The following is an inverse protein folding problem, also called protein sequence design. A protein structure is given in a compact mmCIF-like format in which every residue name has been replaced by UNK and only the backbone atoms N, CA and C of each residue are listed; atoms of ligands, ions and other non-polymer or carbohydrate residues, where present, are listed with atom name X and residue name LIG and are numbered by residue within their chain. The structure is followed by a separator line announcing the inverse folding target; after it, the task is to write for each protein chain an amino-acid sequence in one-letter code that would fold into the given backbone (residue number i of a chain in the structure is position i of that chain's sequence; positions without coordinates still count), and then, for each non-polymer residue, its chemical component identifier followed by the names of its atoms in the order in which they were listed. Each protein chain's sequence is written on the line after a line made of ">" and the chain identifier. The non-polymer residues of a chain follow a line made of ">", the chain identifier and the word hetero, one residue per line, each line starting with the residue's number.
data_IF_274951696433
#
_entry.id   IF_274951696433
#
_cell.length_a   1.000
_cell.length_b   1.000
_cell.length_c   1.000
_cell.angle_alpha   90.00
_cell.angle_beta   90.00
_cell.angle_gamma   90.00
#
_symmetry.space_group_name_H-M   'P 1'
#
loop_
_entity.id
_entity.type
_entity.pdbx_description
1 polymer ?
#
# COMPACT_ATOMS: atom_id res chain seq x y z
N UNK A 1 -22.87 27.64 -5.43
CA UNK A 1 -22.74 25.82 -5.66
C UNK A 1 -21.15 25.58 -4.97
N UNK A 2 -22.21 24.24 -4.93
CA UNK A 2 -21.03 23.69 -3.12
C UNK A 2 -19.94 22.74 -4.23
N UNK A 3 -18.71 22.98 -3.98
CA UNK A 3 -17.88 22.16 -4.40
C UNK A 3 -17.16 21.15 -3.56
N UNK A 4 -17.50 19.99 -3.86
CA UNK A 4 -16.66 19.08 -2.94
C UNK A 4 -15.36 18.53 -3.45
N UNK A 5 -14.54 18.47 -2.92
CA UNK A 5 -12.88 18.01 -2.81
C UNK A 5 -12.90 16.35 -2.45
N UNK A 6 -12.41 15.45 -2.90
CA UNK A 6 -12.39 14.38 -2.45
C UNK A 6 -10.73 14.15 -2.42
N UNK A 7 -10.00 14.01 -1.33
CA UNK A 7 -8.49 14.08 -1.17
C UNK A 7 -8.24 12.37 -1.42
N UNK A 8 -7.96 12.18 -2.18
CA UNK A 8 -7.26 10.61 -2.08
C UNK A 8 -5.63 10.73 -1.63
N UNK A 9 -6.10 9.35 -0.85
CA UNK A 9 -4.50 9.06 -0.05
C UNK A 9 -3.21 8.86 -0.77
N UNK A 10 -2.31 9.24 -0.57
CA UNK A 10 -0.96 9.47 -0.88
C UNK A 10 -0.09 7.85 -1.04
N UNK A 11 0.62 7.89 -2.04
CA UNK A 11 1.13 6.55 -2.42
C UNK A 11 2.59 6.80 -2.40
N UNK A 12 3.69 6.44 -1.49
CA UNK A 12 4.54 6.54 -1.94
C UNK A 12 5.70 5.06 -2.44
N UNK A 13 6.29 5.16 -3.54
CA UNK A 13 7.10 4.45 -4.07
C UNK A 13 8.22 3.83 -2.98
N UNK A 14 8.58 4.41 -2.53
CA UNK A 14 9.43 3.54 -1.66
C UNK A 14 9.34 4.21 0.08
N UNK A 15 9.41 3.65 0.46
CA UNK A 15 9.42 3.36 2.54
C UNK A 15 10.79 4.50 2.80
N UNK A 16 10.70 5.74 3.32
CA UNK A 16 11.93 6.60 3.89
C UNK A 16 12.07 6.02 5.03
N UNK A 17 10.93 5.44 5.91
CA UNK A 17 11.07 5.72 7.23
C UNK A 17 11.51 3.55 7.64
N UNK A 18 12.39 3.43 8.53
CA UNK A 18 12.96 1.76 8.93
C UNK A 18 11.81 1.83 10.10
N UNK A 19 11.34 0.46 10.24
CA UNK A 19 10.23 0.38 11.25
C UNK A 19 11.36 -0.24 12.55
N UNK A 20 10.52 0.45 13.65
CA UNK A 20 11.35 0.79 14.95
C UNK A 20 11.29 -0.77 15.70
N UNK A 21 10.37 -1.60 15.78
CA UNK A 21 10.07 -2.16 15.98
C UNK A 21 9.75 -3.88 15.42
N UNK A 22 9.42 -5.23 15.65
CA UNK A 22 8.90 -6.57 15.43
C UNK A 22 7.71 -6.35 15.34
N UNK A 23 6.88 -6.37 14.22
CA UNK A 23 5.35 -6.76 14.07
C UNK A 23 4.71 -8.15 15.22
N UNK A 24 5.65 -8.76 15.38
CA UNK A 24 5.71 -10.48 15.98
C UNK A 24 5.73 -10.03 17.55
N UNK A 25 6.74 -9.59 18.01
CA UNK A 25 7.93 -9.83 19.23
C UNK A 25 8.63 -8.65 19.72
N UNK A 26 8.08 -7.11 18.82
CA UNK A 26 8.14 -6.15 19.53
C UNK A 26 9.87 -5.95 19.58
N UNK A 27 10.30 -6.86 19.41
CA UNK A 27 12.47 -6.51 19.51
C UNK A 27 12.17 -5.52 18.88
N UNK A 28 13.85 -4.81 19.01
CA UNK A 28 14.27 -3.79 18.28
C UNK A 28 15.00 -3.69 17.31
N UNK A 29 15.94 -4.94 17.36
CA UNK A 29 16.98 -4.91 16.78
C UNK A 29 16.65 -5.37 15.42
N UNK A 30 16.63 -5.00 14.22
CA UNK A 30 15.87 -6.11 13.14
C UNK A 30 17.07 -5.80 12.30
N UNK A 31 17.66 -6.79 11.05
CA UNK A 31 18.68 -6.88 10.16
C UNK A 31 17.47 -6.71 8.49
N UNK A 32 18.15 -5.82 7.88
CA UNK A 32 17.65 -5.68 6.84
C UNK A 32 18.16 -7.08 5.89
N UNK A 33 16.68 -7.54 5.70
CA UNK A 33 17.37 -9.04 4.72
C UNK A 33 17.32 -8.68 3.58
N UNK A 34 16.61 -7.96 3.11
CA UNK A 34 16.86 -7.61 1.60
C UNK A 34 16.26 -6.78 1.50
N UNK A 35 15.69 -6.20 -0.43
CA UNK A 35 15.24 -5.38 -0.76
C UNK A 35 14.29 -6.03 -1.94
N UNK A 36 13.41 -5.53 -2.52
CA UNK A 36 12.34 -6.11 -3.48
C UNK A 36 11.51 -5.06 -4.02
N UNK A 37 10.78 -5.15 -5.53
CA UNK A 37 10.07 -4.21 -5.99
C UNK A 37 8.76 -5.11 -6.02
N UNK A 38 7.95 -4.83 -6.51
CA UNK A 38 6.27 -5.48 -6.24
C UNK A 38 5.62 -4.51 -7.06
N UNK A 39 4.97 -4.78 -8.35
CA UNK A 39 3.71 -4.46 -9.39
C UNK A 39 2.52 -4.21 -8.45
N UNK A 40 1.96 -2.94 -8.59
CA UNK A 40 0.76 -2.38 -8.16
C UNK A 40 -0.13 -1.96 -8.80
N UNK A 41 -1.93 -1.78 -8.74
CA UNK A 41 -2.22 -0.93 -9.16
C UNK A 41 -2.89 0.47 -8.53
N UNK A 42 -2.44 1.28 -9.78
CA UNK A 42 -2.65 2.73 -8.66
C UNK A 42 -2.76 3.53 -10.44
N UNK A 43 -3.39 4.64 -9.90
CA UNK A 43 -3.57 5.83 -11.16
C UNK A 43 -2.15 6.42 -11.42
N UNK A 44 -1.37 6.53 -10.18
CA UNK A 44 0.13 7.08 -10.74
C UNK A 44 1.39 6.39 -10.88
N UNK A 45 1.37 5.19 -9.58
CA UNK A 45 1.98 4.42 -9.70
C UNK A 45 2.26 3.10 -9.89
N UNK A 46 2.85 2.59 -10.37
CA UNK A 46 2.78 0.80 -11.34
C UNK A 46 3.96 0.16 -10.52
N UNK A 47 4.97 0.42 -9.63
CA UNK A 47 5.90 -0.40 -8.98
C UNK A 47 6.42 0.65 -7.84
N UNK A 48 6.03 -0.50 -6.46
CA UNK A 48 7.10 0.16 -5.23
C UNK A 48 7.86 -1.09 -4.54
N UNK A 49 9.06 -0.55 -4.64
CA UNK A 49 10.37 -0.85 -3.87
C UNK A 49 9.97 -1.01 -2.17
N UNK A 50 10.48 -2.52 -1.64
CA UNK A 50 10.04 -2.46 -0.02
C UNK A 50 11.18 -3.57 0.26
N UNK A 51 11.28 -2.90 1.79
CA UNK A 51 12.17 -3.76 2.61
C UNK A 51 11.83 -5.19 3.25
N UNK A 52 12.28 -6.20 3.62
CA UNK A 52 12.81 -7.61 3.97
C UNK A 52 13.25 -7.03 5.30
N UNK A 53 12.90 -7.26 6.59
CA UNK A 53 13.65 -7.18 7.95
C UNK A 53 13.28 -8.43 8.20
N UNK A 54 14.48 -8.88 9.19
CA UNK A 54 14.26 -10.17 9.78
C UNK A 54 14.52 -9.72 11.17
N UNK A 55 14.20 -10.23 12.32
CA UNK A 55 13.96 -9.92 13.63
C UNK A 55 15.26 -10.47 14.20
N UNK A 56 16.18 -10.24 14.99
CA UNK A 56 17.41 -11.44 15.49
C UNK A 56 16.55 -11.78 17.08
N UNK A 57 15.48 -11.31 17.89
CA UNK A 57 15.45 -11.93 18.95
C UNK A 57 14.10 -13.52 18.24
N UNK A 58 13.04 -13.13 17.67
CA UNK A 58 11.94 -13.89 17.09
C UNK A 58 12.14 -14.67 15.74
N UNK A 59 13.46 -14.44 15.55
CA UNK A 59 14.47 -15.04 13.95
C UNK A 59 13.16 -14.95 12.94
N UNK A 60 12.03 -14.68 12.79
CA UNK A 60 10.71 -13.83 11.76
C UNK A 60 11.38 -13.15 11.17
N UNK A 61 10.49 -13.14 9.56
CA UNK A 61 10.51 -12.36 8.53
C UNK A 61 9.94 -11.45 7.97
N UNK A 62 9.58 -10.18 8.10
CA UNK A 62 8.53 -9.64 7.53
C UNK A 62 8.99 -8.34 6.24
N UNK A 63 7.87 -8.28 5.71
CA UNK A 63 7.69 -7.01 4.45
C UNK A 63 7.21 -5.63 5.51
N UNK A 64 8.11 -4.81 4.91
CA UNK A 64 7.87 -2.98 5.18
C UNK A 64 7.55 -2.28 4.22
N UNK A 65 5.99 -2.39 3.69
CA UNK A 65 5.32 -1.41 2.55
C UNK A 65 5.39 0.08 3.32
N UNK A 66 5.82 0.98 1.76
CA UNK A 66 5.39 2.35 1.85
C UNK A 66 4.10 2.58 2.01
N UNK A 67 3.73 4.30 2.58
CA UNK A 67 2.83 4.40 2.96
C UNK A 67 1.90 4.18 1.28
N UNK A 68 0.62 3.57 1.78
CA UNK A 68 -0.41 3.66 0.59
C UNK A 68 -0.73 2.44 0.30
N UNK A 69 0.93 1.82 0.66
CA UNK A 69 0.78 0.41 0.16
C UNK A 69 0.59 -0.56 1.00
N UNK A 70 -0.07 -1.87 0.58
CA UNK A 70 -0.40 -3.33 1.25
C UNK A 70 0.15 -4.48 1.04
N UNK A 71 0.04 -5.53 1.07
CA UNK A 71 -0.20 -6.65 0.99
C UNK A 71 -0.47 -6.60 -0.43
N UNK A 72 -1.59 -6.50 -0.64
CA UNK A 72 -2.34 -6.44 -1.66
C UNK A 72 -1.64 -5.89 -2.97
N UNK A 73 -1.95 -6.11 -4.56
CA UNK A 73 -2.01 -5.13 -5.56
C UNK A 73 -2.31 -3.76 -5.54
N UNK A 74 -4.01 -3.85 -5.36
CA UNK A 74 -4.59 -2.65 -4.86
C UNK A 74 -3.83 -1.45 -3.84
N UNK A 75 -2.96 -0.37 -4.19
CA UNK A 75 -2.99 0.82 -3.11
C UNK A 75 -4.50 1.26 -2.64
N UNK A 76 -4.25 1.84 -1.30
CA UNK A 76 -5.35 2.74 -1.03
C UNK A 76 -5.61 3.53 -1.35
N UNK A 77 -5.14 4.03 -2.17
CA UNK A 77 -5.13 5.38 -3.21
C UNK A 77 -7.12 4.35 -4.17
N UNK A 78 -6.05 3.22 -4.54
CA UNK A 78 -7.16 2.95 -6.11
C UNK A 78 -8.73 2.06 -4.77
N UNK A 79 -8.34 1.32 -3.97
CA UNK A 79 -9.53 1.43 -2.83
C UNK A 79 -10.20 2.35 -2.46
N UNK A 80 -9.71 3.52 -2.15
CA UNK A 80 -10.86 4.62 -1.84
C UNK A 80 -11.19 5.33 -3.10
N UNK A 81 -10.71 4.85 -4.27
CA UNK A 81 -11.54 5.28 -5.81
C UNK A 81 -12.66 4.73 -5.91
N UNK A 82 -12.49 2.85 -5.59
CA UNK A 82 -13.83 1.78 -5.37
C UNK A 82 -14.65 2.54 -4.60
N UNK A 83 -14.11 2.76 -3.25
CA UNK A 83 -15.52 3.47 -2.33
C UNK A 83 -16.22 4.74 -3.11
N UNK A 84 -15.53 5.60 -4.00
CA UNK A 84 -15.87 7.01 -4.16
C UNK A 84 -17.09 5.97 -5.69
N UNK A 85 -16.31 5.58 -6.21
CA UNK A 85 -17.30 4.91 -7.28
C UNK A 85 -18.49 4.06 -6.89
N UNK A 86 -18.82 3.19 -5.45
CA UNK A 86 -19.82 3.14 -5.18
C UNK A 86 -20.87 3.78 -4.64
N UNK A 87 -19.72 4.81 -4.00
CA UNK A 87 -20.99 5.85 -3.25
C UNK A 87 -21.75 6.71 -4.61
N UNK A 88 -20.86 7.16 -5.62
CA UNK A 88 -21.83 7.42 -6.97
C UNK A 88 -23.00 6.40 -7.33
N UNK A 89 -23.19 5.16 -7.24
CA UNK A 89 -24.23 4.32 -7.27
C UNK A 89 -23.36 3.44 -8.20
N UNK A 90 -22.72 3.23 -8.64
CA UNK A 90 -21.60 2.79 -9.76
C UNK A 90 -21.97 1.11 -8.94
N UNK A 91 -22.37 -0.13 -9.85
CA UNK A 91 -22.49 -1.44 -9.62
C UNK A 91 -20.77 -1.80 -9.27
N UNK A 92 -20.69 -2.81 -8.60
CA UNK A 92 -19.78 -3.43 -8.32
C UNK A 92 -18.41 -3.86 -9.83
N UNK A 93 -19.58 -4.39 -10.49
CA UNK A 93 -18.87 -4.62 -12.50
C UNK A 93 -18.87 -3.16 -12.88
N UNK A 94 -19.53 -2.48 -13.09
CA UNK A 94 -19.30 -0.54 -13.35
C UNK A 94 -17.47 -0.65 -12.87
N UNK A 95 -18.08 -0.46 -11.34
CA UNK A 95 -16.63 0.00 -10.48
C UNK A 95 -15.22 -1.12 -11.35
N UNK A 96 -15.29 -1.61 -11.27
CA UNK A 96 -14.23 -2.76 -11.38
C UNK A 96 -13.98 -2.33 -13.04
N UNK A 97 -14.88 -2.39 -14.15
CA UNK A 97 -14.43 -2.05 -15.36
C UNK A 97 -13.47 -0.74 -15.18
N UNK A 98 -14.33 0.16 -14.98
CA UNK A 98 -13.34 1.56 -14.25
C UNK A 98 -11.79 1.67 -13.69
N UNK A 99 -11.67 0.89 -12.83
CA UNK A 99 -10.62 0.27 -11.94
C UNK A 99 -9.57 -0.53 -12.64
N UNK A 100 -10.04 -1.25 -13.56
CA UNK A 100 -9.44 -2.11 -14.32
C UNK A 100 -8.74 -1.51 -15.96
N UNK A 101 -8.76 -0.30 -16.00
CA UNK A 101 -7.93 0.91 -17.03
C UNK A 101 -6.64 1.09 -16.00
N UNK A 102 -6.48 0.74 -14.86
CA UNK A 102 -5.35 1.04 -14.02
C UNK A 102 -4.45 0.06 -13.46
#
# INVERSE_FOLDING_TARGET
>A
MSIVILQLPKVKRESSERPKQCRYCKGEILQRWGRAEKRVRDTQVRRVKFHRYRCTNCRRTFRHYPEGVSRARQTERLKLLAVVCWSFGLSHRKAGLVLSAF
#
